data_IF_978173441147
#
_entry.id   IF_978173441147
#
_cell.length_a   1.000
_cell.length_b   1.000
_cell.length_c   1.000
_cell.angle_alpha   90.00
_cell.angle_beta   90.00
_cell.angle_gamma   90.00
#
_symmetry.space_group_name_H-M   'P 1'
#
loop_
_entity.id
_entity.type
_entity.pdbx_description
1 polymer ?
#
# COMPACT_ATOMS: atom_id res chain seq x y z
N UNK A 1 15.64 -50.61 -22.84
CA UNK A 1 16.90 -49.59 -23.18
C UNK A 1 16.32 -48.30 -23.85
N UNK A 2 16.61 -47.34 -23.71
CA UNK A 2 16.09 -45.79 -24.45
C UNK A 2 14.68 -45.88 -24.27
N UNK A 3 13.98 -44.96 -23.53
CA UNK A 3 13.15 -43.50 -23.94
C UNK A 3 12.68 -43.00 -22.71
N UNK A 4 13.23 -42.39 -21.89
CA UNK A 4 12.46 -41.83 -20.45
C UNK A 4 13.03 -40.30 -20.34
N UNK A 5 13.75 -39.60 -21.30
CA UNK A 5 14.49 -38.52 -21.12
C UNK A 5 14.38 -37.36 -21.41
N UNK A 6 13.79 -37.11 -22.15
CA UNK A 6 13.38 -35.78 -23.07
C UNK A 6 11.96 -35.00 -23.16
N UNK A 7 10.90 -35.50 -21.90
CA UNK A 7 9.88 -34.83 -21.90
C UNK A 7 9.79 -34.31 -20.06
N UNK A 8 10.94 -34.13 -19.78
CA UNK A 8 11.10 -33.53 -18.31
C UNK A 8 11.68 -32.22 -18.08
N UNK A 9 12.02 -31.17 -19.30
CA UNK A 9 12.96 -30.08 -19.57
C UNK A 9 11.98 -28.88 -20.22
N UNK A 10 10.87 -28.90 -20.28
CA UNK A 10 9.82 -27.81 -20.36
C UNK A 10 9.34 -27.51 -18.99
N UNK A 11 10.42 -27.44 -18.13
CA UNK A 11 9.87 -26.07 -17.07
C UNK A 11 9.11 -25.26 -17.98
N UNK A 12 8.35 -24.45 -17.97
CA UNK A 12 8.12 -23.67 -18.43
C UNK A 12 9.02 -22.28 -17.25
N UNK A 13 10.58 -22.20 -17.98
CA UNK A 13 11.20 -21.01 -16.89
C UNK A 13 10.64 -19.69 -17.20
N UNK A 14 9.44 -19.65 -15.98
CA UNK A 14 8.73 -18.29 -15.68
C UNK A 14 10.15 -17.33 -15.95
N UNK A 15 9.66 -16.46 -17.05
CA UNK A 15 10.62 -15.43 -17.21
C UNK A 15 10.90 -14.74 -15.87
N UNK A 16 12.32 -14.87 -14.87
CA UNK A 16 12.18 -13.84 -13.81
C UNK A 16 12.17 -12.41 -14.05
N UNK A 17 11.24 -11.62 -13.90
CA UNK A 17 11.17 -10.13 -14.32
C UNK A 17 12.23 -9.58 -13.34
N UNK A 18 13.49 -9.34 -14.02
CA UNK A 18 14.27 -8.68 -13.28
C UNK A 18 13.99 -6.96 -13.33
N UNK A 19 15.16 -6.03 -13.20
CA UNK A 19 15.18 -4.91 -13.42
C UNK A 19 15.67 -3.82 -14.90
N UNK A 20 16.14 -4.88 -15.69
CA UNK A 20 16.01 -4.66 -16.73
C UNK A 20 15.05 -4.87 -17.48
N UNK A 21 14.14 -5.67 -17.40
CA UNK A 21 12.94 -6.23 -17.65
C UNK A 21 11.77 -5.05 -17.28
N UNK A 22 12.30 -4.64 -15.70
CA UNK A 22 11.16 -3.34 -15.40
C UNK A 22 11.76 -2.18 -16.50
N UNK A 23 12.78 -1.88 -16.82
CA UNK A 23 12.75 -0.50 -17.65
C UNK A 23 12.98 -0.85 -18.75
N UNK A 24 13.10 -1.87 -19.42
CA UNK A 24 12.44 -2.25 -20.95
C UNK A 24 10.80 -1.93 -21.31
N UNK A 25 9.77 -2.56 -20.19
CA UNK A 25 8.83 -2.00 -20.20
C UNK A 25 8.56 -0.80 -20.17
N UNK A 26 9.14 -0.06 -19.48
CA UNK A 26 9.31 1.35 -19.56
C UNK A 26 9.62 2.02 -20.64
N UNK A 27 10.36 1.90 -20.98
CA UNK A 27 10.56 2.31 -22.70
C UNK A 27 9.66 1.92 -23.56
N UNK A 28 8.79 0.74 -23.31
CA UNK A 28 7.90 0.48 -24.14
C UNK A 28 6.28 1.75 -23.89
N UNK A 29 6.91 2.82 -23.20
CA UNK A 29 5.46 3.89 -22.69
C UNK A 29 5.36 4.95 -23.59
N UNK A 30 6.24 5.28 -24.67
CA UNK A 30 6.46 5.65 -25.66
C UNK A 30 6.96 7.61 -25.53
N UNK A 31 6.40 7.28 -23.96
CA UNK A 31 6.66 8.82 -23.11
C UNK A 31 7.80 8.87 -22.63
N UNK A 32 8.67 7.50 -22.37
CA UNK A 32 9.97 6.97 -21.44
C UNK A 32 11.25 7.58 -22.87
N UNK A 33 12.23 8.30 -21.84
CA UNK A 33 13.59 8.70 -23.02
C UNK A 33 14.43 7.96 -21.33
N UNK A 34 15.30 7.20 -22.48
CA UNK A 34 16.71 6.82 -21.89
C UNK A 34 17.37 8.00 -22.02
N UNK A 35 17.64 8.01 -20.22
CA UNK A 35 19.11 8.40 -19.87
C UNK A 35 20.97 8.10 -20.04
N UNK A 36 21.87 9.24 -20.54
CA UNK A 36 22.64 9.55 -20.59
C UNK A 36 23.35 8.33 -19.74
N UNK A 37 24.47 7.25 -19.96
CA UNK A 37 25.15 6.65 -18.93
C UNK A 37 25.89 7.40 -18.40
N UNK A 38 26.11 7.04 -16.67
CA UNK A 38 26.68 7.60 -15.73
C UNK A 38 27.60 6.51 -14.73
N UNK A 39 28.76 7.02 -14.35
CA UNK A 39 29.51 6.25 -13.32
C UNK A 39 28.32 5.15 -12.32
N UNK A 40 28.38 4.00 -11.97
CA UNK A 40 27.67 3.13 -11.13
C UNK A 40 25.99 2.91 -11.59
N UNK A 41 25.44 3.69 -12.59
CA UNK A 41 24.06 3.52 -13.18
C UNK A 41 24.53 2.47 -14.48
N UNK A 42 23.93 0.91 -14.29
CA UNK A 42 24.22 0.31 -15.39
C UNK A 42 23.19 0.69 -16.65
N UNK A 43 21.97 1.63 -16.16
CA UNK A 43 21.17 1.94 -17.11
C UNK A 43 19.63 3.23 -16.28
N UNK A 44 19.65 3.73 -16.85
CA UNK A 44 18.69 4.88 -16.42
C UNK A 44 17.44 5.03 -17.54
N UNK A 45 16.55 5.42 -17.22
CA UNK A 45 15.29 5.56 -18.32
C UNK A 45 14.22 6.94 -17.40
N UNK A 46 13.88 7.72 -18.10
CA UNK A 46 12.86 9.00 -17.43
C UNK A 46 11.85 8.27 -18.29
N UNK A 47 10.69 8.69 -16.88
CA UNK A 47 9.19 8.54 -17.47
C UNK A 47 8.57 9.84 -16.45
N UNK A 48 8.40 10.88 -17.73
CA UNK A 48 8.19 12.54 -17.19
C UNK A 48 9.32 12.72 -16.25
N UNK A 49 8.67 12.75 -14.84
CA UNK A 49 10.00 13.11 -14.46
C UNK A 49 10.13 12.41 -13.16
N UNK A 50 10.21 11.64 -13.58
CA UNK A 50 11.27 10.37 -12.49
C UNK A 50 11.86 9.43 -13.37
N UNK A 51 13.43 9.75 -12.64
CA UNK A 51 13.89 8.84 -13.35
C UNK A 51 14.36 7.39 -12.60
N UNK A 52 14.32 6.54 -13.23
CA UNK A 52 14.58 5.51 -12.79
C UNK A 52 15.79 4.33 -12.99
N UNK A 53 16.81 4.48 -12.48
CA UNK A 53 18.03 3.47 -12.96
C UNK A 53 18.60 2.59 -12.28
N UNK A 54 18.98 1.58 -12.82
CA UNK A 54 19.72 1.06 -12.45
C UNK A 54 21.36 0.60 -11.64
N UNK A 55 21.34 0.33 -10.55
CA UNK A 55 22.95 0.42 -9.87
C UNK A 55 23.67 -0.45 -10.55
N UNK A 56 24.89 -0.64 -10.87
CA UNK A 56 25.56 -1.36 -10.62
C UNK A 56 26.59 -2.39 -9.78
N UNK A 57 26.18 -1.90 -8.43
CA UNK A 57 26.43 -2.60 -7.35
C UNK A 57 25.27 -2.87 -6.30
N UNK A 58 25.01 -4.11 -6.06
CA UNK A 58 23.64 -4.21 -5.27
C UNK A 58 23.75 -3.83 -3.77
N UNK A 59 24.87 -3.41 -3.17
CA UNK A 59 25.06 -3.28 -1.77
C UNK A 59 24.49 -1.80 -1.46
N UNK A 60 23.73 -1.91 -0.28
CA UNK A 60 23.12 -0.73 0.39
C UNK A 60 23.87 0.51 0.59
N UNK A 61 25.17 0.78 1.17
CA UNK A 61 25.99 1.55 1.15
C UNK A 61 26.42 2.22 -0.28
N UNK A 62 26.32 0.98 -1.03
CA UNK A 62 26.43 2.10 -2.55
C UNK A 62 25.44 2.75 -3.36
N UNK A 63 23.63 1.68 -2.61
CA UNK A 63 22.67 2.72 -2.86
C UNK A 63 22.39 4.22 -2.71
N UNK A 64 23.02 3.84 -1.31
CA UNK A 64 22.68 5.49 -0.83
C UNK A 64 23.99 6.79 -1.47
N UNK A 65 24.86 5.90 -1.34
CA UNK A 65 26.07 7.00 -2.09
C UNK A 65 25.39 7.83 -3.68
N UNK A 66 25.17 6.31 -4.52
CA UNK A 66 24.88 6.83 -5.71
C UNK A 66 23.19 7.71 -5.76
N UNK A 67 22.67 7.23 -4.66
CA UNK A 67 21.40 8.48 -4.76
C UNK A 67 21.80 9.59 -4.13
N UNK A 68 22.93 10.00 -3.56
CA UNK A 68 22.90 11.35 -2.93
C UNK A 68 23.84 11.55 -3.86
N UNK A 69 24.83 11.26 -4.59
CA UNK A 69 25.27 11.79 -6.06
C UNK A 69 24.61 12.77 -6.95
N UNK A 70 23.50 11.95 -7.10
CA UNK A 70 22.15 12.09 -8.21
C UNK A 70 21.80 13.73 -7.84
N UNK A 71 20.91 13.24 -6.55
CA UNK A 71 20.18 13.68 -5.95
C UNK A 71 20.59 15.57 -5.66
N UNK A 72 21.93 15.97 -5.78
CA UNK A 72 22.51 16.95 -5.73
C UNK A 72 22.09 17.80 -6.82
N UNK A 73 22.27 16.82 -8.25
CA UNK A 73 22.50 17.13 -9.55
C UNK A 73 21.28 17.35 -10.85
N UNK A 74 19.95 17.38 -9.63
CA UNK A 74 18.98 17.35 -11.12
C UNK A 74 17.60 17.67 -10.36
N UNK A 75 16.92 18.21 -11.27
CA UNK A 75 15.38 18.56 -10.99
C UNK A 75 14.00 17.83 -11.13
N UNK A 76 15.01 16.29 -11.32
CA UNK A 76 13.89 15.15 -11.47
C UNK A 76 14.01 14.51 -9.90
N UNK A 77 13.42 13.63 -9.72
CA UNK A 77 13.19 12.72 -8.69
C UNK A 77 13.59 11.32 -9.20
N UNK A 78 14.48 10.41 -7.91
CA UNK A 78 15.02 9.41 -8.31
C UNK A 78 14.83 8.28 -7.76
N UNK A 79 14.41 7.23 -8.53
CA UNK A 79 14.47 5.80 -8.17
C UNK A 79 15.07 4.77 -8.89
N UNK A 80 15.76 4.73 -7.41
CA UNK A 80 17.02 3.17 -7.84
C UNK A 80 16.62 1.89 -7.76
N UNK A 81 16.97 1.37 -8.46
CA UNK A 81 16.68 -0.15 -8.19
C UNK A 81 17.42 -1.24 -8.90
N UNK A 82 17.63 -2.55 -8.15
CA UNK A 82 18.19 -3.53 -7.91
C UNK A 82 17.33 -4.99 -8.30
N UNK A 83 17.90 -5.61 -8.73
CA UNK A 83 17.39 -7.31 -8.68
C UNK A 83 17.20 -7.59 -7.22
N UNK A 84 15.78 -8.21 -7.12
CA UNK A 84 15.69 -8.63 -5.98
C UNK A 84 16.21 -10.46 -5.55
N UNK A 85 17.92 -10.95 -5.08
CA UNK A 85 17.17 -11.94 -5.44
C UNK A 85 16.48 -13.24 -4.33
N UNK A 86 15.82 -12.74 -3.52
CA UNK A 86 15.26 -13.06 -3.22
C UNK A 86 13.96 -13.35 -3.57
N UNK A 87 13.52 -12.74 -4.54
CA UNK A 87 12.20 -12.73 -5.14
C UNK A 87 12.06 -12.32 -6.51
N UNK A 88 12.01 -13.16 -7.42
CA UNK A 88 12.32 -13.49 -8.86
C UNK A 88 12.02 -12.38 -9.58
N UNK A 89 10.54 -11.96 -9.63
CA UNK A 89 9.91 -11.12 -9.87
C UNK A 89 9.49 -9.90 -9.19
N UNK A 90 10.82 -9.22 -8.68
CA UNK A 90 10.77 -8.56 -8.10
C UNK A 90 12.02 -7.71 -7.79
N UNK A 91 11.86 -6.31 -7.75
CA UNK A 91 13.20 -5.41 -7.49
C UNK A 91 13.63 -4.81 -6.04
N UNK A 92 14.89 -4.30 -5.69
CA UNK A 92 15.10 -3.67 -4.30
C UNK A 92 14.97 -2.02 -4.89
N UNK A 93 13.91 -1.30 -3.94
CA UNK A 93 13.92 -0.14 -4.34
C UNK A 93 14.71 1.02 -3.44
N UNK A 94 15.15 2.15 -4.30
CA UNK A 94 15.48 2.95 -2.70
C UNK A 94 14.76 4.35 -3.60
N UNK A 95 14.51 5.47 -2.88
CA UNK A 95 13.68 6.56 -3.01
C UNK A 95 12.14 6.64 -3.15
N UNK A 96 10.95 7.25 -4.46
CA UNK A 96 12.13 8.39 -4.69
C UNK A 96 12.10 10.18 -3.90
N UNK A 97 11.51 10.05 -2.47
CA UNK A 97 12.35 10.89 -1.99
C UNK A 97 12.89 11.16 -1.43
N UNK A 98 13.84 10.52 -0.67
CA UNK A 98 14.93 10.21 0.11
C UNK A 98 16.13 9.27 -0.13
N UNK A 99 17.51 9.36 -0.06
CA UNK A 99 17.91 8.29 0.73
C UNK A 99 18.41 7.52 1.44
N UNK A 100 17.47 8.56 2.62
CA UNK A 100 17.49 7.54 3.80
C UNK A 100 15.97 6.68 4.15
N UNK A 101 15.68 6.55 2.97
CA UNK A 101 14.23 5.67 3.16
C UNK A 101 14.91 4.65 3.64
N UNK A 102 14.06 3.53 3.47
CA UNK A 102 14.14 2.13 3.97
C UNK A 102 14.29 1.04 2.17
N UNK A 103 15.41 0.48 1.77
CA UNK A 103 15.25 -0.49 0.67
C UNK A 103 13.84 -1.42 0.85
N UNK A 104 12.91 -1.36 -0.41
CA UNK A 104 12.13 -2.11 -0.17
C UNK A 104 12.00 -3.19 -1.10
N UNK A 105 11.69 -4.37 -1.39
CA UNK A 105 11.45 -5.11 -2.08
C UNK A 105 9.85 -4.70 -3.08
N UNK A 106 9.97 -4.70 -4.32
CA UNK A 106 8.43 -4.10 -4.77
C UNK A 106 8.32 -5.18 -6.45
N UNK A 107 7.28 -6.00 -6.69
CA UNK A 107 7.06 -6.47 -7.65
C UNK A 107 6.99 -5.43 -8.76
N UNK A 108 7.69 -6.14 -9.39
CA UNK A 108 8.37 -5.30 -11.22
C UNK A 108 7.08 -4.94 -11.92
N UNK A 109 6.04 -5.62 -12.08
CA UNK A 109 5.26 -5.25 -12.97
C UNK A 109 4.18 -4.36 -12.50
N UNK A 110 3.71 -4.50 -11.18
CA UNK A 110 3.32 -3.42 -10.23
C UNK A 110 3.63 -2.10 -10.31
N UNK A 111 4.98 -2.37 -9.88
CA UNK A 111 6.01 -1.25 -10.16
C UNK A 111 6.15 0.33 -10.90
N UNK A 112 6.04 -0.62 -12.54
CA UNK A 112 5.86 -0.52 -13.80
C UNK A 112 4.79 0.37 -13.94
N UNK A 113 3.45 -0.35 -13.55
CA UNK A 113 2.46 0.66 -13.47
C UNK A 113 2.32 1.63 -12.76
N UNK A 114 2.55 1.78 -11.32
CA UNK A 114 3.07 2.82 -10.58
C UNK A 114 3.68 3.95 -11.38
N UNK A 115 4.47 4.01 -11.90
CA UNK A 115 5.27 4.75 -12.62
C UNK A 115 4.78 4.97 -13.82
N UNK A 116 3.67 3.81 -14.61
CA UNK A 116 3.11 4.80 -15.95
C UNK A 116 2.22 5.90 -15.10
N UNK A 117 1.22 5.40 -14.44
CA UNK A 117 0.14 6.46 -13.85
C UNK A 117 0.64 7.71 -13.44
N UNK A 118 2.12 7.78 -12.65
CA UNK A 118 2.69 9.43 -13.19
C UNK A 118 3.04 10.33 -14.09
N UNK A 119 2.55 9.50 -15.56
CA UNK A 119 2.72 10.26 -16.60
C UNK A 119 2.39 11.75 -17.01
N UNK A 120 1.16 11.66 -16.14
CA UNK A 120 -0.34 12.95 -16.51
C UNK A 120 -0.18 13.75 -15.42
N UNK A 121 0.49 13.08 -14.22
CA UNK A 121 0.79 14.34 -13.23
C UNK A 121 1.38 15.32 -13.13
N UNK A 122 1.41 16.33 -12.19
CA UNK A 122 2.06 17.53 -11.59
C UNK A 122 3.60 16.37 -11.17
N UNK A 123 4.35 17.34 -10.99
CA UNK A 123 5.83 16.58 -10.63
C UNK A 123 5.99 16.25 -9.11
N UNK A 124 5.44 17.42 -8.26
CA UNK A 124 5.20 17.19 -6.75
C UNK A 124 4.38 15.55 -6.42
N UNK A 125 3.54 15.88 -7.23
CA UNK A 125 2.08 15.09 -7.34
C UNK A 125 2.52 13.25 -7.75
N UNK A 126 3.04 13.41 -9.28
CA UNK A 126 4.17 12.00 -9.09
C UNK A 126 4.94 11.41 -8.43
N UNK A 127 5.51 12.57 -7.70
CA UNK A 127 6.70 11.62 -6.26
C UNK A 127 5.98 11.58 -5.50
N UNK A 128 4.85 12.14 -4.80
CA UNK A 128 4.15 11.86 -3.53
C UNK A 128 3.65 10.48 -4.49
N UNK A 129 3.11 10.20 -5.23
CA UNK A 129 2.15 9.13 -5.94
C UNK A 129 2.92 7.80 -5.81
N UNK A 130 4.22 7.81 -6.54
CA UNK A 130 5.38 6.75 -6.43
C UNK A 130 5.91 6.52 -5.39
N UNK A 131 6.25 7.08 -4.46
CA UNK A 131 6.40 6.85 -3.01
C UNK A 131 5.46 6.44 -2.42
N UNK A 132 3.74 6.32 -2.25
CA UNK A 132 3.11 5.80 -1.86
C UNK A 132 2.51 4.60 -2.10
N UNK A 133 3.58 4.30 -3.12
CA UNK A 133 2.59 3.35 -4.57
C UNK A 133 4.02 2.43 -3.76
N UNK A 134 5.12 2.91 -4.08
CA UNK A 134 6.50 1.71 -3.35
C UNK A 134 6.39 1.18 -2.32
N UNK A 135 5.76 2.07 -1.07
CA UNK A 135 5.45 2.15 0.20
C UNK A 135 4.51 0.65 0.47
N UNK A 136 3.08 1.13 -0.42
CA UNK A 136 2.05 0.03 -0.26
C UNK A 136 2.24 -1.31 -1.13
N UNK A 137 3.13 -1.45 -2.14
CA UNK A 137 3.53 -2.57 -2.71
C UNK A 137 4.67 -2.94 -1.99
N UNK A 138 5.65 -2.74 -1.13
CA UNK A 138 6.67 -3.10 -0.43
C UNK A 138 6.27 -3.94 0.80
N UNK A 139 4.62 -3.09 1.48
CA UNK A 139 3.63 -3.54 2.12
C UNK A 139 3.07 -4.52 1.91
N UNK A 140 2.93 -5.15 0.89
CA UNK A 140 1.98 -6.28 -0.06
C UNK A 140 0.71 -6.09 0.51
N UNK A 141 0.74 -4.86 -0.20
CA UNK A 141 -1.17 -4.75 0.37
C UNK A 141 -1.35 -4.08 1.57
N UNK A 142 -0.42 -3.77 2.77
CA UNK A 142 -0.93 -3.40 3.87
C UNK A 142 0.04 -2.52 4.37
N UNK A 143 -0.25 -1.05 4.68
CA UNK A 143 0.48 -0.27 5.20
C UNK A 143 0.03 0.39 6.89
N UNK A 144 1.01 0.45 7.74
CA UNK A 144 0.73 0.48 8.94
C UNK A 144 1.16 2.43 9.57
N UNK A 145 0.35 3.31 9.74
CA UNK A 145 0.57 4.60 10.31
C UNK A 145 0.09 4.55 11.76
N UNK A 146 0.62 4.35 12.80
CA UNK A 146 0.57 4.96 14.15
C UNK A 146 -0.49 3.62 14.51
N UNK A 147 -1.72 3.73 14.08
CA UNK A 147 -3.12 3.06 14.56
C UNK A 147 -2.61 1.88 15.09
N UNK A 148 -1.96 0.91 14.13
CA UNK A 148 -1.50 0.09 15.08
C UNK A 148 0.02 -0.49 14.63
N UNK A 149 0.77 -1.39 14.82
CA UNK A 149 2.19 -1.39 14.55
C UNK A 149 2.29 -2.68 13.71
N UNK A 150 3.68 -2.09 12.42
CA UNK A 150 3.62 -3.83 12.21
C UNK A 150 3.99 -5.40 13.23
N UNK A 151 4.64 -5.21 13.83
CA UNK A 151 4.18 -6.33 15.10
C UNK A 151 3.20 -7.09 15.57
N UNK A 152 2.24 -5.88 15.98
CA UNK A 152 0.21 -6.07 16.28
C UNK A 152 0.30 -7.30 15.00
N UNK A 153 0.50 -6.34 14.14
CA UNK A 153 -0.48 -7.33 12.39
C UNK A 153 0.11 -8.71 12.40
N UNK A 154 1.52 -8.58 12.44
CA UNK A 154 2.12 -10.23 12.21
C UNK A 154 2.04 -10.96 13.60
N UNK A 155 2.60 -10.56 14.81
CA UNK A 155 2.81 -11.17 15.94
C UNK A 155 1.46 -11.50 16.54
N UNK A 156 0.24 -9.82 16.61
CA UNK A 156 -0.21 -10.81 17.92
C UNK A 156 -1.84 -11.03 16.86
N UNK A 157 -1.89 -10.70 15.65
CA UNK A 157 -3.14 -11.24 14.81
C UNK A 157 -2.54 -12.00 14.08
N UNK A 158 -1.93 -12.40 13.44
CA UNK A 158 -1.73 -13.28 11.90
C UNK A 158 -1.14 -14.68 12.54
N UNK A 159 -0.05 -14.19 13.56
CA UNK A 159 0.25 -15.48 14.11
C UNK A 159 -0.65 -16.01 15.23
N UNK A 160 -1.48 -15.04 15.84
CA UNK A 160 -2.55 -15.95 16.90
C UNK A 160 -3.24 -16.68 16.42
N UNK A 161 -3.68 -17.96 16.59
CA UNK A 161 -3.92 -19.13 15.56
C UNK A 161 -5.68 -18.72 15.45
N UNK A 162 -6.34 -18.24 16.82
CA UNK A 162 -7.91 -17.96 16.74
C UNK A 162 -8.36 -17.20 16.44
N UNK A 163 -7.73 -15.78 16.71
CA UNK A 163 -7.74 -14.43 16.17
C UNK A 163 -7.72 -14.83 14.23
N UNK A 164 -6.71 -15.39 14.19
CA UNK A 164 -6.79 -15.31 12.42
C UNK A 164 -7.81 -16.19 12.05
N UNK A 165 -8.15 -17.25 12.70
CA UNK A 165 -8.86 -18.09 11.85
C UNK A 165 -10.07 -17.46 11.80
N UNK A 166 -10.80 -16.65 13.58
CA UNK A 166 -12.37 -16.23 13.25
C UNK A 166 -11.94 -15.05 11.88
N UNK A 167 -10.92 -14.42 11.80
CA UNK A 167 -10.29 -13.42 10.63
C UNK A 167 -10.94 -13.96 9.13
N UNK A 168 -9.60 -15.32 9.01
CA UNK A 168 -10.23 -16.08 7.95
C UNK A 168 -11.95 -16.29 7.66
N UNK A 169 -12.79 -16.82 8.58
CA UNK A 169 -13.91 -16.87 8.08
C UNK A 169 -15.05 -15.48 8.04
N UNK A 170 -14.42 -14.58 8.86
CA UNK A 170 -15.09 -13.50 8.30
C UNK A 170 -14.74 -12.82 6.63
N UNK A 171 -13.95 -13.55 6.25
CA UNK A 171 -13.36 -12.86 4.83
C UNK A 171 -13.59 -14.14 3.55
N UNK A 172 -14.06 -15.33 4.26
CA UNK A 172 -14.41 -16.35 3.56
C UNK A 172 -15.06 -16.01 2.36
N UNK A 173 -14.96 -16.18 1.31
CA UNK A 173 -16.15 -15.98 -0.05
C UNK A 173 -16.24 -14.66 -0.46
N UNK A 174 -15.97 -13.74 0.30
CA UNK A 174 -15.87 -12.11 0.01
C UNK A 174 -15.69 -12.09 -1.44
N UNK A 175 -16.28 -11.00 -2.07
CA UNK A 175 -15.66 -10.59 -3.70
C UNK A 175 -14.52 -9.32 -2.85
N UNK A 176 -13.66 -9.44 -3.29
CA UNK A 176 -12.21 -8.79 -3.36
C UNK A 176 -12.08 -7.59 -4.53
N UNK A 177 -12.63 -8.06 -5.48
CA UNK A 177 -12.41 -7.14 -6.96
C UNK A 177 -13.71 -6.53 -7.27
N UNK A 178 -14.66 -6.06 -6.54
CA UNK A 178 -16.14 -5.40 -6.20
C UNK A 178 -15.87 -3.36 -5.78
N UNK A 179 -16.75 -3.24 -5.73
CA UNK A 179 -16.80 -2.04 -5.31
C UNK A 179 -16.61 -2.20 -3.80
N UNK A 180 -16.11 -0.56 -2.83
CA UNK A 180 -15.80 -0.90 -1.91
C UNK A 180 -17.10 -1.35 -0.96
N UNK A 181 -18.04 -1.02 -1.41
CA UNK A 181 -19.74 -1.46 -0.99
C UNK A 181 -20.08 -2.91 -0.75
N UNK A 182 -19.83 -3.26 -1.55
CA UNK A 182 -19.57 -5.03 -1.92
C UNK A 182 -19.45 -5.56 -0.67
N UNK A 183 -17.59 -5.13 -0.64
CA UNK A 183 -16.94 -5.81 0.32
C UNK A 183 -17.60 -5.46 1.80
N UNK A 184 -18.22 -4.28 2.32
CA UNK A 184 -18.21 -3.79 3.67
C UNK A 184 -19.85 -4.44 3.80
N UNK A 185 -21.02 -4.80 2.38
CA UNK A 185 -22.23 -5.43 2.56
C UNK A 185 -22.06 -6.78 3.01
N UNK A 186 -21.05 -7.41 2.51
CA UNK A 186 -20.53 -8.76 2.43
C UNK A 186 -20.08 -9.11 4.36
N UNK A 187 -19.64 -8.31 4.59
CA UNK A 187 -18.95 -7.97 5.92
C UNK A 187 -20.63 -8.13 7.10
N UNK A 188 -21.63 -7.86 6.50
CA UNK A 188 -22.57 -7.76 7.32
C UNK A 188 -23.16 -6.23 7.70
N UNK A 189 -22.60 -5.30 6.73
CA UNK A 189 -22.69 -4.08 7.06
C UNK A 189 -24.30 -3.26 6.47
N UNK A 190 -25.08 -2.60 6.86
CA UNK A 190 -25.84 -1.84 6.30
C UNK A 190 -24.98 -0.69 5.59
N UNK A 191 -25.28 -0.14 4.55
CA UNK A 191 -24.14 1.22 4.14
C UNK A 191 -25.98 1.63 3.68
N UNK A 192 -25.94 3.01 4.61
CA UNK A 192 -26.69 4.37 4.54
C UNK A 192 -25.95 5.39 4.32
N UNK A 193 -26.28 6.05 2.77
CA UNK A 193 -26.19 7.19 2.02
C UNK A 193 -26.41 8.75 3.00
N UNK A 194 -25.47 9.10 3.30
CA UNK A 194 -25.86 10.59 3.94
C UNK A 194 -26.30 11.94 3.19
N UNK A 195 -27.44 12.69 3.60
CA UNK A 195 -27.86 13.59 2.55
C UNK A 195 -26.51 14.88 2.13
N UNK A 196 -25.43 15.28 2.89
CA UNK A 196 -24.67 15.79 2.39
C UNK A 196 -23.66 15.23 2.01
N UNK A 197 -22.89 14.21 2.74
CA UNK A 197 -21.99 13.50 2.21
C UNK A 197 -21.34 12.59 2.51
N UNK A 198 -20.92 10.94 2.17
CA UNK A 198 -20.33 9.89 3.01
C UNK A 198 -21.86 8.88 3.15
N UNK A 199 -21.27 7.91 3.75
CA UNK A 199 -22.21 6.81 4.04
C UNK A 199 -22.12 6.81 5.46
N UNK A 200 -23.07 5.74 6.15
CA UNK A 200 -23.33 5.25 7.36
C UNK A 200 -22.96 3.76 7.49
N UNK A 201 -21.82 3.42 7.63
CA UNK A 201 -21.70 1.62 8.09
C UNK A 201 -22.53 1.64 8.87
N UNK A 202 -23.68 0.43 9.02
CA UNK A 202 -24.72 0.15 10.49
C UNK A 202 -24.41 -1.21 10.36
N UNK A 203 -24.65 -1.72 11.97
CA UNK A 203 -24.54 -3.32 11.85
C UNK A 203 -25.45 -3.39 13.59
N UNK A 204 -26.08 -3.97 12.71
CA UNK A 204 -27.62 -4.55 14.08
C UNK A 204 -28.08 -2.74 14.53
N UNK A 205 -28.84 -2.25 13.55
CA UNK A 205 -29.49 -0.96 13.60
C UNK A 205 -28.54 -0.03 14.21
N UNK A 206 -27.14 0.12 14.08
CA UNK A 206 -26.24 0.91 15.43
C UNK A 206 -25.44 1.54 14.38
N UNK A 207 -24.74 2.37 14.58
CA UNK A 207 -23.55 3.26 13.52
C UNK A 207 -22.23 2.43 14.19
N UNK A 208 -21.61 2.43 13.03
CA UNK A 208 -20.39 2.03 13.08
C UNK A 208 -19.07 2.58 12.86
N UNK A 209 -18.96 3.32 11.25
CA UNK A 209 -18.14 3.85 10.87
C UNK A 209 -18.64 4.36 9.81
N UNK A 210 -17.70 5.72 9.75
CA UNK A 210 -18.02 6.57 8.47
C UNK A 210 -17.52 6.19 7.37
N UNK A 211 -17.53 6.28 6.07
CA UNK A 211 -17.02 5.62 5.13
C UNK A 211 -17.34 7.09 3.83
N UNK A 212 -15.99 7.27 3.49
CA UNK A 212 -15.84 8.26 2.38
C UNK A 212 -14.90 8.14 1.22
N UNK A 213 -16.29 7.39 0.51
CA UNK A 213 -15.23 7.00 -0.96
C UNK A 213 -15.10 7.92 -1.90
N UNK A 214 -13.76 7.74 -2.39
CA UNK A 214 -13.13 8.31 -3.39
C UNK A 214 -13.27 7.69 -4.75
N UNK A 215 -12.94 8.30 -6.18
CA UNK A 215 -12.50 7.78 -7.36
C UNK A 215 -11.14 7.41 -7.06
N UNK A 216 -10.12 7.97 -6.47
CA UNK A 216 -8.74 7.61 -6.72
C UNK A 216 -7.98 8.28 -5.14
N UNK A 217 -6.89 6.49 -5.10
CA UNK A 217 -6.25 6.56 -3.73
C UNK A 217 -5.32 7.94 -3.33
N UNK A 218 -5.12 8.96 -4.46
CA UNK A 218 -4.58 10.16 -4.35
C UNK A 218 -4.88 11.71 -3.26
N UNK A 219 -6.64 11.32 -3.42
CA UNK A 219 -7.36 11.76 -2.55
C UNK A 219 -7.66 11.98 -1.10
N UNK A 220 -6.91 10.68 -0.56
CA UNK A 220 -6.80 10.52 0.78
C UNK A 220 -5.71 11.21 1.71
N UNK A 221 -4.85 11.94 0.46
CA UNK A 221 -3.86 13.10 0.74
C UNK A 221 -4.24 14.22 0.59
N UNK A 222 -5.49 14.44 0.04
CA UNK A 222 -5.37 15.86 -0.57
C UNK A 222 -6.26 16.65 0.33
N UNK A 223 -6.13 17.78 0.32
CA UNK A 223 -6.79 18.85 0.78
C UNK A 223 -7.85 19.21 -0.26
N UNK A 224 -8.72 19.95 0.95
CA UNK A 224 -10.28 20.63 0.21
C UNK A 224 -10.26 21.55 -0.03
N UNK A 225 -10.84 23.04 -0.56
CA UNK A 225 -10.75 23.96 -1.07
C UNK A 225 -10.92 24.70 0.53
N UNK A 226 -10.69 24.65 1.60
CA UNK A 226 -10.77 25.13 2.73
C UNK A 226 -9.09 25.18 3.44
N UNK A 227 -8.39 23.84 2.58
CA UNK A 227 -7.05 23.88 3.24
C UNK A 227 -6.99 22.41 4.50
N UNK A 228 -8.41 21.99 4.78
CA UNK A 228 -8.50 21.00 5.27
C UNK A 228 -8.34 19.67 4.68
N UNK A 229 -7.26 18.98 5.99
CA UNK A 229 -6.84 17.75 5.06
C UNK A 229 -8.07 16.54 4.95
N UNK A 230 -8.32 16.06 3.89
CA UNK A 230 -9.75 14.75 3.89
C UNK A 230 -9.68 14.40 5.21
N UNK A 231 -8.45 13.52 5.94
CA UNK A 231 -8.82 12.86 7.04
C UNK A 231 -9.57 13.59 8.16
N UNK A 232 -9.43 15.33 8.07
CA UNK A 232 -10.16 16.32 9.14
C UNK A 232 -11.38 15.96 8.73
N UNK A 233 -11.91 15.89 7.65
CA UNK A 233 -13.39 16.19 7.30
C UNK A 233 -13.90 15.01 7.92
N UNK A 234 -13.25 13.83 7.56
CA UNK A 234 -13.91 12.32 7.88
C UNK A 234 -13.96 12.29 9.11
N UNK A 235 -13.11 12.49 10.54
CA UNK A 235 -12.75 12.84 11.52
C UNK A 235 -14.37 13.91 12.39
N UNK A 236 -14.22 14.85 11.74
CA UNK A 236 -15.75 15.85 11.74
C UNK A 236 -16.46 14.86 11.73
N UNK A 237 -16.81 14.76 10.47
CA UNK A 237 -18.50 13.49 10.25
C UNK A 237 -18.51 12.61 11.06
N UNK A 238 -17.28 11.63 11.37
CA UNK A 238 -17.32 10.54 12.86
C UNK A 238 -18.01 10.76 14.00
N UNK A 239 -17.21 12.60 14.63
CA UNK A 239 -18.05 12.85 15.44
C UNK A 239 -19.12 13.41 15.19
N UNK A 240 -19.66 13.85 14.27
CA UNK A 240 -20.96 14.41 14.10
C UNK A 240 -22.43 13.17 14.75
N UNK A 241 -21.91 12.24 13.76
CA UNK A 241 -22.55 10.81 13.94
C UNK A 241 -22.34 10.02 15.04
N UNK A 242 -21.25 10.37 16.11
CA UNK A 242 -21.22 9.54 17.43
C UNK A 242 -20.76 8.38 17.16
N UNK A 243 -19.92 7.69 15.64
CA UNK A 243 -18.86 6.94 15.61
C UNK A 243 -17.50 7.32 15.78
N UNK A 244 -16.72 6.18 16.26
CA UNK A 244 -15.37 6.19 16.39
C UNK A 244 -14.98 5.82 15.37
N UNK A 245 -15.00 4.66 14.40
CA UNK A 245 -13.95 4.89 12.96
C UNK A 245 -14.40 5.69 11.80
N UNK A 246 -13.50 6.18 11.02
CA UNK A 246 -13.38 6.37 9.83
C UNK A 246 -12.93 5.44 8.36
N UNK A 247 -13.60 5.21 7.91
CA UNK A 247 -13.09 4.82 6.63
C UNK A 247 -13.01 5.96 5.61
N UNK A 248 -11.75 5.65 4.48
CA UNK A 248 -11.41 6.79 2.98
C UNK A 248 -11.26 4.89 1.93
N UNK A 249 -13.16 5.17 1.65
CA UNK A 249 -12.69 3.51 0.46
C UNK A 249 -12.43 4.14 -1.11
N UNK A 250 -11.68 3.65 -1.67
CA UNK A 250 -11.33 3.37 -2.79
C UNK A 250 -11.15 2.49 -3.80
N UNK A 251 -12.13 1.93 -4.78
CA UNK A 251 -12.65 0.82 -5.19
C UNK A 251 -11.49 -0.36 -3.78
N UNK A 252 -10.97 -1.18 -3.94
CA UNK A 252 -11.03 -2.19 -3.01
C UNK A 252 -9.79 -1.62 -2.09
N UNK A 253 -9.61 -0.52 -1.98
CA UNK A 253 -8.89 0.12 -1.50
C UNK A 253 -8.86 0.85 -0.25
N UNK A 254 -8.72 0.70 0.93
CA UNK A 254 -9.68 1.04 2.32
C UNK A 254 -8.17 1.57 3.53
N UNK A 255 -8.82 2.98 3.77
CA UNK A 255 -7.67 2.96 4.98
C UNK A 255 -8.86 3.81 6.07
N UNK A 256 -8.34 2.72 7.44
CA UNK A 256 -9.08 3.09 8.41
C UNK A 256 -8.38 4.02 9.48
N UNK A 257 -9.15 4.69 10.00
CA UNK A 257 -8.75 5.71 10.92
C UNK A 257 -9.49 5.32 12.14
N UNK A 258 -9.01 5.92 13.66
CA UNK A 258 -9.44 5.91 14.80
C UNK A 258 -9.99 7.59 14.69
N UNK A 259 -11.06 7.83 14.85
CA UNK A 259 -11.57 9.34 15.08
C UNK A 259 -12.17 9.86 16.07
N UNK A 260 -11.48 8.45 16.88
CA UNK A 260 -11.69 9.18 18.80
C UNK A 260 -11.34 10.76 18.71
N UNK A 261 -11.83 11.56 19.55
CA UNK A 261 -11.07 13.06 19.73
C UNK A 261 -9.87 12.56 20.86
N UNK A 262 -9.58 12.01 21.16
CA UNK A 262 -8.28 11.55 22.23
C UNK A 262 -6.90 10.93 21.71
N UNK A 263 -7.49 10.52 20.54
CA UNK A 263 -6.91 10.06 19.57
C UNK A 263 -6.08 11.20 17.79
N UNK A 264 -5.01 10.57 17.65
CA UNK A 264 -4.28 11.61 16.94
C UNK A 264 -4.66 11.32 15.54
N UNK A 265 -5.48 12.16 15.09
CA UNK A 265 -5.85 12.39 13.53
C UNK A 265 -4.95 12.35 12.41
N UNK A 266 -3.96 11.55 12.67
CA UNK A 266 -3.10 10.95 11.78
C UNK A 266 -2.97 9.63 11.89
N UNK A 267 -3.06 8.86 12.26
CA UNK A 267 -3.29 7.56 12.60
C UNK A 267 -3.81 6.60 11.79
N UNK A 268 -3.52 5.74 10.81
CA UNK A 268 -4.29 4.95 9.54
C UNK A 268 -4.04 3.61 9.60
N UNK A 269 -4.76 2.84 9.57
CA UNK A 269 -4.03 1.00 8.48
C UNK A 269 -4.86 1.36 6.81
N UNK A 270 -3.98 1.45 5.99
CA UNK A 270 -4.20 1.23 4.68
C UNK A 270 -4.42 -0.34 4.35
N UNK A 271 -5.47 -0.91 3.73
CA UNK A 271 -5.39 -2.22 3.38
C UNK A 271 -5.85 -2.21 1.89
N UNK A 272 -5.64 -2.60 0.86
CA UNK A 272 -5.03 -2.97 -0.35
C UNK A 272 -6.17 -4.00 -0.61
N UNK A 273 -7.03 -4.74 -0.83
CA UNK A 273 -7.48 -5.87 -1.25
C UNK A 273 -6.93 -6.73 -2.41
N UNK A 274 -6.77 -5.98 -3.20
CA UNK A 274 -6.06 -7.16 -4.56
C UNK A 274 -4.72 -6.96 -4.16
N UNK A 275 -4.00 -6.27 -3.56
CA UNK A 275 -2.38 -6.54 -3.07
C UNK A 275 -2.58 -7.97 -1.80
N UNK A 276 -3.16 -7.71 -1.05
CA UNK A 276 -2.58 -8.52 0.31
C UNK A 276 -2.67 -10.31 -0.05
N UNK A 277 -3.34 -10.10 -1.28
CA UNK A 277 -3.74 -12.14 -2.10
C UNK A 277 -4.30 -13.03 -1.09
N UNK A 278 -4.55 -13.79 -1.49
CA UNK A 278 -5.53 -14.97 -0.61
C UNK A 278 -4.71 -15.32 0.72
N UNK A 279 -3.46 -15.29 0.74
CA UNK A 279 -3.27 -15.81 2.28
C UNK A 279 -3.13 -14.66 3.10
N UNK A 280 -3.09 -13.80 3.11
CA UNK A 280 -3.14 -12.33 3.22
C UNK A 280 -4.37 -11.79 3.65
N UNK A 281 -5.63 -11.95 2.90
CA UNK A 281 -6.72 -11.83 2.46
C UNK A 281 -7.45 -11.59 4.36
N UNK A 282 -7.64 -12.50 5.36
CA UNK A 282 -7.55 -12.12 6.69
C UNK A 282 -7.45 -10.87 7.33
N UNK A 283 -6.73 -9.93 6.72
CA UNK A 283 -6.43 -8.83 7.39
C UNK A 283 -7.52 -7.65 7.07
N UNK A 284 -8.89 -8.36 5.95
CA UNK A 284 -9.35 -7.32 6.12
C UNK A 284 -10.38 -7.11 6.78
N UNK A 285 -10.66 -8.58 7.85
CA UNK A 285 -11.49 -8.16 8.88
C UNK A 285 -11.41 -7.44 9.61
N UNK A 286 -10.15 -7.06 9.96
CA UNK A 286 -10.25 -5.69 10.79
C UNK A 286 -11.05 -4.36 10.51
N UNK A 287 -11.84 -4.64 9.12
CA UNK A 287 -12.90 -3.58 8.89
C UNK A 287 -14.27 -4.17 8.77
N UNK A 288 -14.33 -5.49 9.68
CA UNK A 288 -15.54 -6.14 10.10
C UNK A 288 -16.44 -5.44 11.27
N UNK A 289 -17.40 -5.50 11.68
CA UNK A 289 -18.41 -5.18 12.70
C UNK A 289 -18.07 -5.89 13.79
N UNK A 290 -17.21 -7.23 13.90
CA UNK A 290 -16.29 -7.87 14.78
C UNK A 290 -15.34 -6.97 15.49
N UNK A 291 -14.61 -6.36 14.43
CA UNK A 291 -13.38 -5.55 14.91
C UNK A 291 -13.62 -4.00 15.15
N UNK A 292 -14.41 -3.17 14.49
CA UNK A 292 -14.94 -2.36 14.49
C UNK A 292 -16.28 -1.57 15.61
N UNK A 293 -17.36 -2.35 15.65
CA UNK A 293 -18.27 -2.34 16.59
C UNK A 293 -17.70 -3.15 17.66
N UNK A 294 -17.42 -4.36 17.83
CA UNK A 294 -17.56 -5.53 19.39
C UNK A 294 -16.12 -5.48 20.09
N UNK A 295 -15.13 -3.98 19.75
CA UNK A 295 -14.19 -4.22 20.20
C UNK A 295 -13.26 -4.31 19.96
N UNK A 296 -12.80 -5.65 18.68
CA UNK A 296 -11.28 -6.24 18.62
C UNK A 296 -10.47 -5.48 17.62
N UNK A 297 -10.77 -4.57 17.52
CA UNK A 297 -9.50 -3.22 16.77
C UNK A 297 -9.19 -2.56 18.23
N UNK A 298 -9.83 -1.86 19.19
CA UNK A 298 -9.34 -1.71 20.23
C UNK A 298 -8.56 -2.86 21.00
N UNK A 299 -8.79 -3.35 21.72
CA UNK A 299 -8.24 -4.40 22.27
C UNK A 299 -6.66 -4.51 21.07
N UNK A 300 -6.64 -5.11 20.06
CA UNK A 300 -5.23 -4.88 19.55
C UNK A 300 -4.50 -3.34 19.59
N UNK A 301 -5.03 -2.21 19.47
CA UNK A 301 -4.36 -1.19 19.45
C UNK A 301 -4.23 -1.17 21.28
N UNK A 302 -4.66 -1.59 22.32
CA UNK A 302 -4.48 -1.48 24.10
C UNK A 302 -3.31 -2.46 23.85
N UNK A 303 -3.16 -3.72 22.76
CA UNK A 303 -2.14 -4.31 23.20
C UNK A 303 -0.59 -3.82 22.31
N UNK A 304 -0.88 -2.94 21.40
CA UNK A 304 0.36 -2.35 20.50
C UNK A 304 1.25 -0.93 21.65
N UNK A 305 -0.19 -0.40 22.10
CA UNK A 305 0.47 0.55 23.41
C UNK A 305 0.82 -0.27 24.60
N UNK A 306 0.63 -1.25 24.96
CA UNK A 306 1.17 -1.98 26.03
C UNK A 306 2.52 -2.12 25.70
N UNK A 307 2.71 -2.85 24.45
CA UNK A 307 4.32 -3.19 24.17
C UNK A 307 4.87 -1.80 23.99
N UNK A 308 4.89 -0.97 22.95
CA UNK A 308 5.32 0.12 23.47
C UNK A 308 5.77 0.93 24.94
N UNK A 309 4.81 0.70 25.31
CA UNK A 309 5.35 1.46 27.01
C UNK A 309 6.29 0.32 27.56
N UNK A 310 6.33 -0.79 27.41
CA UNK A 310 7.61 -1.93 27.73
C UNK A 310 8.44 -1.99 27.24
N UNK A 311 9.01 -1.21 26.26
CA UNK A 311 10.23 -1.27 25.68
C UNK A 311 10.74 0.26 25.93
N UNK A 312 9.94 1.15 26.68
CA UNK A 312 10.67 2.36 27.32
C UNK A 312 11.34 2.48 28.78
#
# INVERSE_FOLDING_TARGET
>A
MANANLLDRRRVQLRSVNADDLLNRLMGLGIAREMPNRSGIRRSVRVNKIEVAIAEKPGERSLRARWREHADKMDFRYLLVIDDPEHSDSVRTLGPRTYNEPIRSVDCAKLSTAIENTASMPNLDAVRHLAGEVRRLAGRGKVVHGLLTHHTLEARFRDHPDRWAAAAEITDGLLINGHWKTLLDGMGYQIEMLPKRGYLARFDGRPVAMVHPWAEPEYFVRVDDMGRPSEGLLASDCHQHGVRYGIMACRDRYRLFDCDPSATTGEWLDLDAELLGEKNRPYLALLSPHYLADGGLADLQAEAHAFGAGLR
#
